data_IF_364172134486
#
_entry.id   IF_364172134486
#
_cell.length_a   1.000
_cell.length_b   1.000
_cell.length_c   1.000
_cell.angle_alpha   90.00
_cell.angle_beta   90.00
_cell.angle_gamma   90.00
#
_symmetry.space_group_name_H-M   'P 1'
#
loop_
_entity.id
_entity.type
_entity.pdbx_description
1 polymer ?
#
# COMPACT_ATOMS: atom_id res chain seq x y z
N UNK A 1 -19.80 13.10 -0.98
CA UNK A 1 -21.23 12.24 -0.60
C UNK A 1 -21.22 11.36 0.36
N UNK A 2 -20.16 10.31 0.04
CA UNK A 2 -20.17 9.35 1.18
C UNK A 2 -18.98 9.41 2.31
N UNK A 3 -17.92 10.18 2.11
CA UNK A 3 -16.95 10.62 3.09
C UNK A 3 -17.79 11.59 3.59
N UNK A 4 -18.23 12.27 3.43
CA UNK A 4 -19.13 13.11 4.13
C UNK A 4 -19.99 12.86 5.11
N UNK A 5 -20.42 11.35 4.74
CA UNK A 5 -21.40 10.65 5.91
C UNK A 5 -20.21 9.93 7.05
N UNK A 6 -18.85 9.71 6.67
CA UNK A 6 -18.11 9.24 7.65
C UNK A 6 -17.60 10.45 8.55
N UNK A 7 -17.35 11.74 8.13
CA UNK A 7 -16.82 12.69 8.75
C UNK A 7 -18.25 13.24 9.11
N UNK A 8 -19.40 13.30 9.58
CA UNK A 8 -20.52 14.35 9.83
C UNK A 8 -21.53 12.64 10.96
N UNK A 9 -21.02 11.40 10.98
CA UNK A 9 -21.40 10.76 11.63
C UNK A 9 -20.83 10.66 13.14
N UNK A 10 -21.29 11.54 14.06
CA UNK A 10 -21.46 11.82 15.35
C UNK A 10 -21.40 10.25 16.24
N UNK A 11 -22.19 9.26 16.05
CA UNK A 11 -22.35 7.93 15.96
C UNK A 11 -21.34 7.04 15.98
N UNK A 12 -20.21 6.91 16.82
CA UNK A 12 -19.17 6.01 17.00
C UNK A 12 -19.58 4.87 15.83
N UNK A 13 -20.48 3.73 16.53
CA UNK A 13 -21.00 2.60 15.35
C UNK A 13 -20.91 2.86 14.44
N UNK A 14 -22.18 3.83 13.87
CA UNK A 14 -22.48 4.06 12.25
C UNK A 14 -20.89 4.41 11.58
N UNK A 15 -20.52 5.03 11.97
CA UNK A 15 -18.82 5.70 11.69
C UNK A 15 -18.04 4.65 11.24
N UNK A 16 -17.81 3.67 12.44
CA UNK A 16 -17.70 2.02 12.06
C UNK A 16 -17.75 1.41 10.63
N UNK A 17 -18.98 1.32 10.61
CA UNK A 17 -19.43 0.85 9.67
C UNK A 17 -19.60 1.35 8.42
N UNK A 18 -19.33 2.17 8.15
CA UNK A 18 -19.45 2.99 7.10
C UNK A 18 -17.90 2.89 6.75
N UNK A 19 -16.83 2.89 7.63
CA UNK A 19 -15.18 2.73 7.60
C UNK A 19 -15.32 1.16 6.67
N UNK A 20 -15.64 0.63 7.32
CA UNK A 20 -15.54 -0.64 6.91
C UNK A 20 -16.46 -1.23 5.70
N UNK A 21 -17.41 -0.51 5.05
CA UNK A 21 -18.04 -0.65 3.71
C UNK A 21 -16.99 0.03 2.57
N UNK A 22 -16.77 1.39 2.97
CA UNK A 22 -15.58 1.87 2.43
C UNK A 22 -14.51 1.06 1.92
N UNK A 23 -14.21 0.12 3.12
CA UNK A 23 -12.63 -0.70 3.08
C UNK A 23 -12.86 -1.69 2.07
N UNK A 24 -14.46 -2.58 2.21
CA UNK A 24 -14.76 -3.56 1.54
C UNK A 24 -14.81 -2.86 -0.15
N UNK A 25 -15.41 -1.79 -0.20
CA UNK A 25 -15.41 -1.17 -1.72
C UNK A 25 -13.90 -1.10 -2.27
N UNK A 26 -13.33 -0.29 -1.57
CA UNK A 26 -12.14 -0.24 -2.16
C UNK A 26 -11.04 -1.60 -2.31
N UNK A 27 -11.07 -2.33 -1.36
CA UNK A 27 -10.38 -3.53 -1.53
C UNK A 27 -11.32 -4.14 -2.73
N UNK A 28 -12.26 -4.44 -3.02
CA UNK A 28 -13.08 -4.24 -4.56
C UNK A 28 -12.31 -4.14 -5.61
N UNK A 29 -12.72 -2.66 -5.27
CA UNK A 29 -12.03 -2.27 -6.85
C UNK A 29 -10.32 -2.12 -6.80
N UNK A 30 -9.19 -2.36 -5.86
CA UNK A 30 -7.95 -2.50 -6.00
C UNK A 30 -7.74 -4.24 -6.28
N UNK A 31 -8.56 -5.27 -6.41
CA UNK A 31 -8.57 -6.37 -6.76
C UNK A 31 -8.72 -6.45 -8.33
N UNK A 32 -10.02 -5.68 -8.74
CA UNK A 32 -10.16 -5.57 -10.16
C UNK A 32 -9.36 -4.77 -11.18
N UNK A 33 -8.80 -4.00 -10.57
CA UNK A 33 -7.38 -3.23 -11.01
C UNK A 33 -5.90 -3.85 -11.01
N UNK A 34 -5.73 -4.84 -10.07
CA UNK A 34 -4.62 -5.97 -9.70
C UNK A 34 -4.90 -6.94 -10.81
N UNK A 35 -6.24 -7.50 -10.80
CA UNK A 35 -6.74 -8.74 -12.20
C UNK A 35 -6.94 -7.63 -13.52
N UNK A 36 -6.63 -6.96 -13.73
CA UNK A 36 -6.44 -5.96 -15.48
C UNK A 36 -4.67 -5.84 -15.43
N UNK A 37 -4.06 -6.27 -14.26
CA UNK A 37 -2.64 -6.51 -14.62
C UNK A 37 -1.96 -5.38 -13.69
N UNK A 38 -2.31 -3.87 -13.12
CA UNK A 38 -2.04 -3.06 -12.83
C UNK A 38 -1.90 -2.97 -11.22
N UNK A 39 -0.55 -3.43 -11.04
CA UNK A 39 -0.49 -4.08 -9.66
C UNK A 39 0.11 -2.58 -8.98
N UNK A 40 0.52 -1.61 -9.99
CA UNK A 40 1.04 -0.84 -9.29
C UNK A 40 -0.30 0.39 -8.65
N UNK A 41 -1.15 1.09 -9.48
CA UNK A 41 -2.66 1.68 -8.77
C UNK A 41 -3.14 0.69 -7.98
N UNK A 42 -3.20 -0.47 -7.75
CA UNK A 42 -4.15 -1.34 -7.14
C UNK A 42 -3.47 -1.00 -5.62
N UNK A 43 -1.90 -1.22 -5.79
CA UNK A 43 -1.22 -0.83 -4.70
C UNK A 43 -1.47 0.58 -3.87
N UNK A 44 -1.55 2.03 -4.79
CA UNK A 44 -1.35 2.80 -4.22
C UNK A 44 -2.75 3.84 -4.02
N UNK A 45 -3.85 2.93 -4.57
CA UNK A 45 -5.35 3.15 -3.78
C UNK A 45 -5.30 2.51 -2.44
N UNK A 46 -4.95 1.04 -2.15
CA UNK A 46 -4.94 0.78 -1.29
C UNK A 46 -3.69 1.82 -0.19
N UNK A 47 -2.68 1.92 -0.12
CA UNK A 47 -1.68 2.72 0.56
C UNK A 47 -2.13 3.65 0.72
N UNK A 48 -2.90 4.83 -0.25
CA UNK A 48 -3.58 6.15 0.32
C UNK A 48 -4.87 5.64 1.40
N UNK A 49 -5.32 4.94 0.82
CA UNK A 49 -6.59 4.31 1.70
C UNK A 49 -6.30 4.10 3.15
N UNK A 50 -4.92 3.53 3.27
CA UNK A 50 -4.70 3.57 4.69
C UNK A 50 -3.88 4.24 5.10
N UNK A 51 -3.11 5.67 4.79
CA UNK A 51 -3.00 6.87 5.84
C UNK A 51 -4.10 7.42 5.87
N UNK A 52 -5.01 7.33 5.07
CA UNK A 52 -6.50 8.28 5.39
C UNK A 52 -6.87 7.74 6.51
N UNK A 53 -7.29 6.33 6.94
CA UNK A 53 -7.74 5.39 7.91
C UNK A 53 -6.86 5.51 8.87
N UNK A 54 -5.18 5.78 9.10
CA UNK A 54 -4.85 5.44 10.20
C UNK A 54 -4.91 5.78 11.53
N UNK A 55 -5.14 7.60 11.36
CA UNK A 55 -5.76 7.95 12.66
C UNK A 55 -7.17 7.56 13.08
N UNK A 56 -7.92 7.04 12.43
CA UNK A 56 -8.85 6.30 12.55
C UNK A 56 -9.15 4.98 12.94
N UNK A 57 -8.30 4.08 12.57
CA UNK A 57 -7.81 2.50 13.23
C UNK A 57 -6.84 2.24 12.51
N UNK A 58 -6.02 1.98 13.34
CA UNK A 58 -4.35 1.60 12.78
C UNK A 58 -4.30 0.42 12.44
N UNK A 59 -4.88 -0.55 12.71
CA UNK A 59 -5.10 -2.13 12.89
C UNK A 59 -5.17 -2.19 11.35
N UNK A 60 -6.43 -1.62 10.63
CA UNK A 60 -7.13 -1.32 9.59
C UNK A 60 -6.15 -0.98 8.81
N UNK A 61 -5.48 0.04 8.91
CA UNK A 61 -4.86 1.08 7.81
C UNK A 61 -3.58 0.06 7.79
N UNK A 62 -2.88 -0.69 8.84
CA UNK A 62 -1.74 -1.65 9.30
C UNK A 62 -2.44 -2.90 8.20
N UNK A 63 -3.08 -3.28 8.33
CA UNK A 63 -3.57 -4.62 7.04
C UNK A 63 -4.15 -4.14 5.60
N UNK A 64 -4.52 -2.69 5.29
CA UNK A 64 -4.56 -2.22 3.92
C UNK A 64 -3.04 -2.18 3.25
N UNK A 65 -1.77 -1.79 3.97
CA UNK A 65 -0.85 -1.81 3.72
C UNK A 65 -0.23 -2.70 3.21
N UNK A 66 -0.47 -4.30 4.54
CA UNK A 66 0.06 -5.36 4.10
C UNK A 66 -0.15 -5.76 2.63
N UNK A 67 -1.38 -5.82 2.35
CA UNK A 67 -2.26 -5.67 0.70
C UNK A 67 -1.76 -5.00 -0.06
N UNK A 68 -1.21 -3.82 0.03
CA UNK A 68 -0.43 -2.64 -0.88
C UNK A 68 0.83 -3.43 -1.30
N UNK A 69 1.79 -3.99 -0.06
CA UNK A 69 2.86 -4.33 0.09
C UNK A 69 2.87 -6.22 -1.78
N UNK A 70 2.07 -6.21 -0.84
CA UNK A 70 1.97 -7.76 -1.81
C UNK A 70 1.55 -7.29 -3.51
N UNK A 71 0.62 -6.17 -3.45
CA UNK A 71 1.19 -5.59 -5.40
C UNK A 71 2.24 -5.50 -5.42
N UNK A 72 2.87 -4.17 -4.94
CA UNK A 72 3.68 -4.17 -5.20
C UNK A 72 4.73 -5.35 -5.37
N UNK A 73 5.14 -6.14 -4.82
CA UNK A 73 5.67 -6.95 -4.97
C UNK A 73 5.40 -7.49 -6.23
N UNK A 74 4.30 -8.00 -7.04
CA UNK A 74 4.10 -8.48 -8.13
C UNK A 74 4.32 -7.40 -8.89
N UNK A 75 4.02 -6.16 -8.68
CA UNK A 75 4.71 -4.86 -9.96
C UNK A 75 6.37 -5.39 -9.80
N UNK A 76 6.94 -5.91 -9.16
CA UNK A 76 8.57 -5.41 -9.13
C UNK A 76 8.99 -6.95 -9.77
N UNK A 77 8.21 -7.92 -9.50
CA UNK A 77 8.15 -9.42 -10.84
C UNK A 77 7.81 -9.14 -11.90
N UNK A 78 7.28 -7.65 -12.62
CA UNK A 78 6.70 -7.60 -13.86
C UNK A 78 7.60 -6.47 -13.90
N UNK A 79 8.30 -5.46 -13.35
CA UNK A 79 9.26 -4.82 -13.45
C UNK A 79 10.66 -5.69 -13.98
N UNK A 80 10.72 -6.41 -12.89
CA UNK A 80 12.27 -7.60 -13.07
C UNK A 80 11.83 -8.01 -15.11
N UNK A 81 11.07 -8.37 -15.59
CA UNK A 81 10.92 -8.96 -16.59
C UNK A 81 10.96 -8.25 -17.98
N UNK A 82 11.07 -6.86 -17.76
CA UNK A 82 10.74 -5.65 -18.43
C UNK A 82 12.35 -5.18 -17.93
N UNK A 83 13.46 -4.95 -17.41
CA UNK A 83 14.29 -4.37 -16.90
C UNK A 83 14.32 -3.18 -16.51
N UNK A 84 13.15 -3.05 -15.50
CA UNK A 84 13.21 -1.64 -14.98
C UNK A 84 13.37 -1.28 -13.43
N UNK A 85 14.78 -1.09 -13.86
CA UNK A 85 15.75 -1.51 -12.60
C UNK A 85 15.30 -0.72 -11.57
N UNK A 86 15.34 1.35 -11.86
CA UNK A 86 14.94 2.73 -11.43
C UNK A 86 13.72 2.04 -10.46
N UNK A 87 12.28 1.68 -11.25
CA UNK A 87 10.94 1.53 -10.55
C UNK A 87 11.34 0.42 -10.05
N UNK A 88 12.18 -0.77 -9.44
CA UNK A 88 12.13 -1.55 -8.47
C UNK A 88 12.96 -1.30 -7.75
N UNK A 89 13.73 -0.41 -7.34
CA UNK A 89 13.95 0.46 -6.24
C UNK A 89 13.33 1.02 -5.86
N UNK A 90 12.36 2.31 -6.24
CA UNK A 90 11.58 2.83 -6.11
C UNK A 90 10.23 1.85 -4.80
N UNK A 91 10.33 1.15 -5.85
CA UNK A 91 9.46 0.42 -4.92
C UNK A 91 9.77 -0.42 -3.69
N UNK A 92 10.83 -0.73 -3.69
CA UNK A 92 11.49 -1.67 -2.25
C UNK A 92 12.07 0.03 -1.42
N UNK A 93 11.73 1.21 -1.69
CA UNK A 93 12.47 2.25 -1.00
C UNK A 93 10.89 2.73 -0.25
N UNK A 94 9.67 2.43 -1.25
CA UNK A 94 8.70 2.55 -0.35
C UNK A 94 8.44 1.83 0.09
N UNK A 95 8.67 0.48 0.11
CA UNK A 95 8.15 -0.58 0.97
C UNK A 95 9.19 -0.24 2.29
N UNK A 96 10.55 0.14 2.15
CA UNK A 96 11.17 0.33 3.43
C UNK A 96 10.72 1.15 4.51
N UNK A 97 10.26 2.14 3.67
CA UNK A 97 9.33 3.80 4.44
C UNK A 97 8.08 3.13 5.56
N UNK A 98 7.64 2.08 4.56
CA UNK A 98 6.49 1.54 5.63
C UNK A 98 6.31 0.34 6.30
N UNK A 99 7.61 -0.05 6.54
CA UNK A 99 8.28 -1.21 7.30
C UNK A 99 8.73 -0.05 8.72
N UNK A 100 9.74 1.03 8.37
CA UNK A 100 10.17 1.51 9.22
C UNK A 100 9.01 2.23 10.03
N UNK A 101 8.00 3.06 9.37
CA UNK A 101 7.03 3.94 9.98
C UNK A 101 5.94 3.32 10.77
N UNK A 102 5.41 2.46 9.76
CA UNK A 102 4.04 2.05 9.80
C UNK A 102 4.35 0.37 10.72
N UNK A 103 5.54 0.09 10.24
CA UNK A 103 5.38 -1.74 11.17
C UNK A 103 6.83 -1.51 12.10
N UNK A 104 7.59 -0.40 12.27
CA UNK A 104 8.96 -0.70 13.20
C UNK A 104 10.00 -2.01 13.23
N UNK A 105 9.87 -2.23 11.62
CA UNK A 105 10.51 -3.36 11.64
C UNK A 105 11.54 -2.85 10.44
N UNK A 106 12.73 -2.65 11.25
CA UNK A 106 14.20 -1.79 11.32
C UNK A 106 14.98 -3.32 10.15
N UNK A 107 14.49 -4.66 10.65
CA UNK A 107 14.90 -5.50 9.73
C UNK A 107 14.39 -5.73 8.42
N UNK A 108 13.13 -4.88 8.25
CA UNK A 108 12.66 -5.45 6.71
C UNK A 108 13.26 -4.05 6.09
N UNK A 109 12.70 -2.93 6.85
CA UNK A 109 13.23 -1.54 6.28
C UNK A 109 15.06 -1.74 5.79
N UNK A 110 15.73 -2.23 6.29
CA UNK A 110 17.29 -2.29 5.90
C UNK A 110 17.29 -3.39 4.44
N UNK A 111 16.81 -4.98 4.82
CA UNK A 111 16.33 -5.46 3.26
C UNK A 111 15.83 -4.89 1.98
N UNK A 112 15.25 -4.06 2.49
CA UNK A 112 14.34 -3.24 1.03
C UNK A 112 15.89 -2.19 1.14
N UNK A 113 16.13 -1.57 1.70
CA UNK A 113 17.01 -0.48 1.65
C UNK A 113 18.00 -1.22 -0.01
N UNK A 114 18.69 -2.15 0.61
CA UNK A 114 19.78 -2.92 0.60
C UNK A 114 19.42 -3.66 -0.65
N UNK A 115 18.16 -4.07 -1.39
CA UNK A 115 17.63 -4.16 -2.75
C UNK A 115 17.65 -2.74 -3.47
N UNK A 116 17.29 -1.88 -2.59
CA UNK A 116 17.02 -0.71 -3.68
C UNK A 116 18.62 -0.10 -4.19
N UNK A 117 19.32 -0.45 -3.42
CA UNK A 117 20.78 -0.38 -3.72
C UNK A 117 21.91 -1.31 -4.93
N UNK A 118 20.95 -2.51 -4.46
CA UNK A 118 21.38 -3.19 -5.70
C UNK A 118 21.03 -3.17 -6.96
N UNK A 119 19.76 -2.93 -7.18
CA UNK A 119 19.20 -2.41 -8.24
C UNK A 119 19.44 -1.26 -8.99
N UNK A 120 19.87 -0.06 -8.26
CA UNK A 120 20.23 0.83 -8.88
C UNK A 120 21.72 1.02 -9.59
N UNK A 121 22.50 0.18 -8.93
CA UNK A 121 23.62 -0.39 -9.37
C UNK A 121 23.97 -1.47 -10.20
N UNK A 122 22.69 -2.11 -10.73
CA UNK A 122 22.48 -2.40 -12.42
C UNK A 122 22.45 -2.01 -13.04
N UNK A 123 21.91 -0.43 -12.77
CA UNK A 123 21.67 0.31 -14.14
C UNK A 123 22.38 1.15 -14.34
N UNK A 124 24.09 1.33 -13.43
CA UNK A 124 24.75 2.12 -14.15
C UNK A 124 26.27 1.28 -14.77
#
# INVERSE_FOLDING_TARGET
MFIDQILTSENKENKKFLILELIKFISTEAKKIAEMGDFFEAAEILSSTANLLEEIDQDIAKELLKNAMKYWDKQIETCKKQAKFLEIAELHIKQAEIYRDKFRNTKKEKENILYAIQFLNHEA
#
